data_IF_539918668431
#
_entry.id   IF_539918668431
#
_cell.length_a   1.000
_cell.length_b   1.000
_cell.length_c   1.000
_cell.angle_alpha   90.00
_cell.angle_beta   90.00
_cell.angle_gamma   90.00
#
_symmetry.space_group_name_H-M   'P 1'
#
loop_
_entity.id
_entity.type
_entity.pdbx_description
1 polymer ?
#
# COMPACT_ATOMS: atom_id res chain seq x y z
N UNK A 1 53.46 -31.28 -0.50
CA UNK A 1 51.87 -30.79 -0.43
C UNK A 1 51.84 -29.36 -0.07
N UNK A 2 51.25 -29.08 -1.02
CA UNK A 2 50.90 -27.73 -1.63
C UNK A 2 49.50 -27.71 -0.92
N UNK A 3 48.90 -26.96 0.08
CA UNK A 3 47.31 -26.59 0.50
C UNK A 3 46.86 -25.32 -0.39
N UNK A 4 45.76 -25.41 -1.68
CA UNK A 4 44.91 -24.23 -2.03
C UNK A 4 43.72 -24.13 -1.42
N UNK A 5 44.19 -22.69 -0.58
CA UNK A 5 42.91 -21.86 -0.01
C UNK A 5 41.97 -21.59 -1.40
N UNK A 6 40.78 -22.10 -1.28
CA UNK A 6 39.67 -21.76 -1.92
C UNK A 6 39.67 -19.99 -1.86
N UNK A 7 39.16 -19.50 -2.87
CA UNK A 7 39.27 -17.92 -3.25
C UNK A 7 37.55 -17.80 -2.92
N UNK A 8 37.03 -17.77 -1.52
CA UNK A 8 35.55 -16.99 -1.79
C UNK A 8 35.27 -16.05 -2.47
N UNK A 9 35.19 -16.29 -3.65
CA UNK A 9 33.92 -14.66 -4.09
C UNK A 9 33.11 -14.19 -3.23
N UNK A 10 33.06 -13.55 -2.56
CA UNK A 10 31.47 -12.32 -2.58
C UNK A 10 30.97 -11.58 -3.16
N UNK A 11 30.21 -12.55 -3.42
CA UNK A 11 29.00 -11.94 -4.25
C UNK A 11 28.57 -10.55 -3.47
N UNK A 12 28.94 -9.14 -3.84
CA UNK A 12 28.31 -7.83 -3.57
C UNK A 12 27.39 -8.18 -4.08
N UNK A 13 25.91 -8.13 -3.33
CA UNK A 13 24.65 -8.47 -3.76
C UNK A 13 24.63 -6.52 -3.71
N UNK A 14 24.62 -5.71 -4.83
CA UNK A 14 24.30 -4.62 -5.09
C UNK A 14 22.61 -4.39 -5.08
N UNK A 15 22.02 -3.96 -3.91
CA UNK A 15 20.83 -3.00 -4.30
C UNK A 15 20.33 -1.94 -5.22
N UNK A 16 20.10 -2.84 -6.26
CA UNK A 16 19.40 -1.74 -7.03
C UNK A 16 18.05 -1.73 -6.27
N UNK A 17 17.95 -0.17 -6.33
CA UNK A 17 16.88 0.72 -5.76
C UNK A 17 15.87 0.84 -7.01
N UNK A 18 14.83 0.23 -6.89
CA UNK A 18 14.33 0.07 -7.72
C UNK A 18 12.86 1.54 -7.66
N UNK A 19 12.82 2.11 -8.90
CA UNK A 19 11.96 3.02 -9.14
C UNK A 19 10.25 2.69 -8.71
N UNK A 20 9.71 3.45 -8.16
CA UNK A 20 8.12 3.27 -8.49
C UNK A 20 7.69 3.23 -9.99
N UNK A 21 7.35 2.01 -10.20
CA UNK A 21 6.16 2.27 -11.60
C UNK A 21 5.01 2.01 -11.32
N UNK A 22 3.57 3.37 -12.21
CA UNK A 22 2.30 3.20 -11.70
C UNK A 22 1.96 2.08 -13.16
N UNK A 23 0.92 1.60 -13.02
CA UNK A 23 0.22 0.65 -14.06
C UNK A 23 -1.13 0.71 -13.46
N UNK A 24 -2.04 1.31 -14.64
CA UNK A 24 -3.35 1.08 -14.60
C UNK A 24 -4.22 -0.24 -14.92
N UNK A 25 -4.75 -1.04 -14.22
CA UNK A 25 -5.09 -2.78 -14.36
C UNK A 25 -6.48 -2.62 -14.98
N UNK A 26 -7.21 -1.69 -14.35
CA UNK A 26 -8.70 -1.30 -15.32
C UNK A 26 -8.97 0.06 -14.92
N UNK A 27 -10.36 0.08 -15.13
CA UNK A 27 -10.96 1.73 -14.83
C UNK A 27 -10.05 2.36 -13.75
N UNK A 28 -10.24 1.84 -12.54
CA UNK A 28 -10.15 2.01 -11.19
C UNK A 28 -9.19 1.55 -9.98
N UNK A 29 -8.14 0.48 -10.99
CA UNK A 29 -7.73 -0.09 -10.41
C UNK A 29 -6.29 0.54 -10.79
N UNK A 30 -5.42 0.33 -9.78
CA UNK A 30 -3.62 0.91 -10.34
C UNK A 30 -2.19 0.08 -9.47
N UNK A 31 -1.68 -0.11 -10.12
CA UNK A 31 -1.05 -1.14 -9.83
C UNK A 31 0.69 -0.02 -9.04
N UNK A 32 1.05 0.10 -7.66
CA UNK A 32 2.22 0.94 -7.65
C UNK A 32 3.52 -0.16 -6.76
N UNK A 33 4.26 -0.01 -8.14
CA UNK A 33 5.46 -0.86 -7.52
C UNK A 33 6.29 -0.93 -6.54
N UNK A 34 6.63 0.35 -6.10
CA UNK A 34 7.23 0.65 -5.03
C UNK A 34 7.05 1.75 -4.19
N UNK A 35 7.65 1.83 -3.21
CA UNK A 35 6.71 3.31 -2.12
C UNK A 35 6.36 4.82 -2.60
N UNK A 36 5.11 5.23 -2.75
CA UNK A 36 5.10 6.62 -3.03
C UNK A 36 4.26 7.00 -2.36
N UNK A 37 4.19 8.65 -2.64
CA UNK A 37 3.54 9.97 -1.55
C UNK A 37 2.52 10.26 -2.27
N UNK A 38 0.89 9.56 -1.63
CA UNK A 38 -0.23 9.85 -2.23
C UNK A 38 -0.88 10.83 -1.55
N UNK A 39 -1.11 11.77 -2.68
CA UNK A 39 -2.12 13.28 -1.95
C UNK A 39 -3.33 12.45 -2.29
N UNK A 40 -4.35 12.84 -1.15
CA UNK A 40 -5.60 13.07 -1.07
C UNK A 40 -6.47 14.31 -1.12
N UNK A 41 -7.17 14.58 -1.91
CA UNK A 41 -8.34 15.42 -1.78
C UNK A 41 -9.64 15.00 -2.11
N UNK A 42 -10.76 15.66 -2.14
CA UNK A 42 -11.98 15.25 -2.23
C UNK A 42 -12.79 16.10 -3.28
N UNK A 43 -13.86 15.68 -3.42
CA UNK A 43 -14.74 15.79 -4.36
C UNK A 43 -16.45 15.78 -3.79
N UNK A 44 -16.63 17.25 -3.10
CA UNK A 44 -17.73 17.32 -2.53
C UNK A 44 -17.72 16.53 -1.05
N UNK A 45 -18.95 15.55 -0.87
CA UNK A 45 -18.94 14.50 0.16
C UNK A 45 -18.58 13.35 -0.26
N UNK A 46 -18.35 13.15 -1.21
CA UNK A 46 -18.91 12.12 -1.92
C UNK A 46 -17.27 11.13 -2.53
N UNK A 47 -16.57 11.93 -2.80
CA UNK A 47 -15.32 11.16 -3.39
C UNK A 47 -13.69 11.70 -2.42
N UNK A 48 -12.92 10.54 -2.65
CA UNK A 48 -11.36 10.83 -1.94
C UNK A 48 -10.97 11.09 -3.72
N UNK A 49 -10.14 12.26 -3.98
CA UNK A 49 -9.34 11.90 -5.33
C UNK A 49 -7.78 12.16 -5.06
N UNK A 50 -7.54 11.06 -5.88
CA UNK A 50 -5.81 11.18 -5.49
C UNK A 50 -5.39 11.12 -6.57
N UNK A 51 -3.61 11.77 -6.57
CA UNK A 51 -2.73 11.69 -7.33
C UNK A 51 -1.38 11.62 -6.06
N UNK A 52 -0.83 11.24 -7.30
CA UNK A 52 0.70 11.18 -6.42
C UNK A 52 1.98 11.21 -7.68
N UNK A 53 2.73 11.13 -7.65
CA UNK A 53 4.09 10.57 -8.36
C UNK A 53 4.61 10.19 -8.29
N UNK A 54 5.27 9.13 -9.45
CA UNK A 54 6.60 8.14 -9.58
C UNK A 54 7.65 8.41 -10.79
N UNK A 55 8.52 7.71 -11.05
CA UNK A 55 9.55 7.68 -11.74
C UNK A 55 8.90 7.50 -13.79
N UNK A 56 7.46 6.92 -13.78
CA UNK A 56 6.93 7.35 -15.10
C UNK A 56 5.82 8.22 -15.49
N UNK A 57 4.91 9.21 -14.28
CA UNK A 57 4.85 10.43 -14.49
C UNK A 57 4.31 10.57 -13.24
N UNK A 58 3.05 12.05 -13.24
CA UNK A 58 2.36 12.16 -12.41
C UNK A 58 0.50 11.66 -12.88
N UNK A 59 0.34 10.96 -11.76
CA UNK A 59 -1.37 10.77 -11.33
C UNK A 59 -1.67 10.87 -10.74
N UNK A 60 -3.35 11.53 -11.20
CA UNK A 60 -3.90 12.32 -10.41
C UNK A 60 -5.64 12.43 -10.82
N UNK A 61 -6.10 12.96 -9.96
CA UNK A 61 -7.74 13.22 -10.40
C UNK A 61 -8.49 11.80 -10.50
N UNK A 62 -7.92 10.76 -10.01
CA UNK A 62 -8.82 9.26 -9.46
C UNK A 62 -9.46 9.23 -8.07
N UNK A 63 -10.72 8.92 -8.43
CA UNK A 63 -11.63 9.20 -7.24
C UNK A 63 -11.89 7.58 -6.77
N UNK A 64 -11.74 7.65 -5.52
CA UNK A 64 -11.75 6.21 -4.87
C UNK A 64 -11.49 4.84 -5.23
N UNK A 65 -9.67 5.06 -6.13
CA UNK A 65 -9.33 4.20 -6.32
C UNK A 65 -9.16 3.16 -5.86
N UNK A 66 -8.70 1.53 -6.83
CA UNK A 66 -8.42 0.79 -5.81
C UNK A 66 -6.30 0.93 -5.88
N UNK A 67 -5.94 0.27 -4.99
CA UNK A 67 -4.55 0.58 -4.66
C UNK A 67 -4.11 -0.75 -4.97
N UNK A 68 -3.49 -0.73 -5.71
CA UNK A 68 -2.40 -2.01 -5.65
C UNK A 68 -0.88 -2.13 -5.22
N UNK A 69 -0.89 -2.54 -3.67
CA UNK A 69 0.31 -2.00 -3.33
C UNK A 69 1.31 -3.39 -3.10
N UNK A 70 3.01 -3.07 -2.53
CA UNK A 70 3.63 -4.54 -2.81
C UNK A 70 4.10 -4.26 -1.12
N UNK A 71 4.07 -5.38 -0.92
CA UNK A 71 4.71 -5.22 0.49
C UNK A 71 6.20 -5.37 0.82
N UNK A 72 6.70 -4.89 1.82
CA UNK A 72 8.21 -4.09 1.93
C UNK A 72 8.35 -2.84 1.42
N UNK A 73 7.15 -2.02 0.87
CA UNK A 73 7.43 -0.61 0.29
C UNK A 73 6.81 0.44 1.41
N UNK A 74 7.46 1.45 1.21
CA UNK A 74 6.94 2.29 2.26
C UNK A 74 5.74 3.39 1.45
N UNK A 75 4.24 3.32 1.96
CA UNK A 75 3.60 4.81 1.03
C UNK A 75 3.50 5.50 2.23
N UNK A 76 3.03 6.78 1.36
CA UNK A 76 2.44 7.64 2.72
C UNK A 76 1.37 8.08 2.10
N UNK A 77 0.27 8.54 3.08
CA UNK A 77 -0.76 9.22 2.64
C UNK A 77 -1.41 10.54 3.38
N UNK A 78 -0.96 11.63 2.32
CA UNK A 78 -1.04 13.03 2.62
C UNK A 78 -2.38 13.68 2.55
N UNK A 79 -3.12 13.32 3.54
CA UNK A 79 -4.25 14.00 3.14
C UNK A 79 -4.21 15.95 3.59
N UNK A 80 -4.76 16.52 2.13
CA UNK A 80 -4.68 17.48 1.35
C UNK A 80 -6.44 18.78 1.74
N UNK A 81 -7.20 18.04 1.78
CA UNK A 81 -8.29 18.63 2.05
C UNK A 81 -9.31 18.83 3.41
N UNK A 82 -9.18 20.55 3.88
CA UNK A 82 -9.81 20.85 4.81
C UNK A 82 -10.73 20.05 5.66
N UNK A 83 -11.68 19.23 5.19
CA UNK A 83 -13.04 18.76 5.92
C UNK A 83 -13.28 17.29 6.05
N UNK A 84 -12.51 16.33 5.31
CA UNK A 84 -12.41 14.70 4.67
C UNK A 84 -11.35 14.34 6.07
N UNK A 85 -11.37 13.84 7.11
CA UNK A 85 -10.24 12.92 7.47
C UNK A 85 -10.76 11.72 6.82
N UNK A 86 -9.14 11.47 6.38
CA UNK A 86 -8.92 10.20 5.85
C UNK A 86 -8.66 8.78 6.96
N UNK A 87 -9.06 7.52 6.70
CA UNK A 87 -8.50 6.47 7.23
C UNK A 87 -8.41 5.44 7.00
N UNK A 88 -6.99 4.24 7.26
CA UNK A 88 -7.34 3.23 6.49
C UNK A 88 -8.12 1.92 7.31
N UNK A 89 -8.21 0.97 6.81
CA UNK A 89 -8.77 -0.17 8.07
C UNK A 89 -8.57 -1.44 7.47
N UNK A 90 -8.86 -2.52 8.29
CA UNK A 90 -8.63 -4.25 8.12
C UNK A 90 -10.11 -4.21 7.30
N UNK A 91 -10.10 -5.72 6.71
CA UNK A 91 -11.01 -6.00 6.01
C UNK A 91 -12.66 -6.50 7.07
N UNK A 92 -12.25 -6.12 8.25
CA UNK A 92 -13.59 -6.41 9.00
C UNK A 92 -14.61 -5.25 8.42
N UNK A 93 -14.38 -3.74 8.06
CA UNK A 93 -15.00 -2.39 7.83
C UNK A 93 -16.43 -2.86 7.30
N UNK A 94 -17.44 -2.89 7.15
CA UNK A 94 -18.63 -3.31 6.38
C UNK A 94 -18.68 -2.49 5.24
N UNK A 95 -18.61 -2.83 4.05
CA UNK A 95 -18.34 -2.13 2.97
C UNK A 95 -18.92 -2.75 1.28
N UNK A 96 -19.39 -2.32 0.82
CA UNK A 96 -19.89 -2.65 -0.33
C UNK A 96 -19.96 -1.76 -1.81
N UNK A 97 -20.17 -2.49 -2.90
CA UNK A 97 -19.55 -2.05 -4.39
C UNK A 97 -18.21 -2.53 -4.31
N UNK A 98 -17.87 -2.06 -5.33
CA UNK A 98 -16.62 -2.38 -6.41
C UNK A 98 -15.49 -1.50 -6.37
N UNK A 99 -14.44 -1.21 -7.22
CA UNK A 99 -13.40 -0.75 -7.48
C UNK A 99 -13.82 0.89 -8.01
N UNK A 100 -13.47 2.02 -7.50
CA UNK A 100 -13.97 3.67 -8.15
C UNK A 100 -15.21 3.62 -7.24
N UNK A 101 -16.62 2.39 -6.49
CA UNK A 101 -17.66 3.05 -5.90
C UNK A 101 -17.94 2.08 -4.84
N UNK A 102 -16.98 2.21 -4.08
CA UNK A 102 -17.10 1.08 -2.70
C UNK A 102 -17.44 2.04 -1.61
N UNK A 103 -18.43 1.61 -0.81
CA UNK A 103 -19.51 2.53 -0.06
C UNK A 103 -19.67 1.49 1.76
N UNK A 104 -19.48 2.13 2.88
CA UNK A 104 -19.34 2.29 3.72
C UNK A 104 -20.53 1.91 4.09
N UNK A 105 -21.35 0.23 4.91
CA UNK A 105 -22.56 -0.10 5.12
C UNK A 105 -22.86 0.04 6.38
N UNK A 106 -22.35 1.13 7.68
CA UNK A 106 -22.21 1.76 8.66
C UNK A 106 -22.11 3.07 8.67
N UNK A 107 -22.85 3.17 9.80
CA UNK A 107 -22.61 4.73 10.49
C UNK A 107 -22.34 4.74 12.29
N UNK A 108 -21.86 3.20 12.57
CA UNK A 108 -21.98 3.11 13.93
C UNK A 108 -19.96 3.42 13.95
N UNK A 109 -19.59 4.53 15.10
CA UNK A 109 -18.28 4.67 15.38
C UNK A 109 -17.96 3.89 15.79
N UNK A 110 -17.79 3.05 16.77
CA UNK A 110 -18.16 1.94 17.41
C UNK A 110 -16.87 0.59 16.35
N UNK A 111 -18.36 0.44 15.34
CA UNK A 111 -17.29 0.03 14.52
C UNK A 111 -16.65 -0.15 13.34
N UNK A 112 -16.86 1.49 13.01
CA UNK A 112 -15.66 2.20 12.14
C UNK A 112 -14.30 2.47 12.71
N UNK A 113 -14.38 2.54 14.33
CA UNK A 113 -12.99 2.53 14.72
C UNK A 113 -12.47 0.93 15.41
N UNK A 114 -12.96 0.08 15.37
CA UNK A 114 -12.77 -1.23 15.58
C UNK A 114 -12.14 -1.61 14.40
N UNK A 115 -11.99 -1.07 13.04
CA UNK A 115 -11.98 -1.45 11.57
C UNK A 115 -11.17 -1.06 11.27
N UNK A 116 -10.17 0.07 12.11
CA UNK A 116 -8.96 0.92 11.80
C UNK A 116 -8.08 0.28 11.73
N UNK A 117 -6.74 0.46 10.84
CA UNK A 117 -5.89 -0.84 11.06
C UNK A 117 -4.76 -0.16 11.87
N UNK A 118 -4.70 -0.87 13.03
CA UNK A 118 -3.97 -0.83 14.25
C UNK A 118 -5.00 -0.46 15.76
N UNK A 119 -6.29 -0.71 14.87
CA UNK A 119 -7.33 -0.62 16.23
C UNK A 119 -7.85 0.74 16.56
N UNK A 120 -8.65 0.24 17.61
CA UNK A 120 -9.54 2.03 18.40
C UNK A 120 -8.58 2.37 19.39
N UNK A 121 -7.29 1.96 19.63
CA UNK A 121 -6.17 2.48 20.57
C UNK A 121 -5.01 3.26 19.71
N UNK A 122 -5.06 2.63 18.73
CA UNK A 122 -3.78 3.72 17.09
C UNK A 122 -4.38 4.48 16.38
N UNK A 123 -5.75 5.44 16.71
CA UNK A 123 -6.17 6.27 15.57
C UNK A 123 -4.84 7.15 15.12
N UNK A 124 -3.82 7.46 15.58
CA UNK A 124 -3.00 8.95 15.03
C UNK A 124 -2.06 8.20 14.14
N UNK A 125 -2.12 6.16 14.58
CA UNK A 125 -1.12 6.44 12.87
C UNK A 125 -2.37 5.64 11.76
N UNK A 126 -3.16 5.46 11.90
CA UNK A 126 -4.13 5.14 10.99
C UNK A 126 -5.24 6.23 10.39
N UNK A 127 -5.18 7.25 11.01
CA UNK A 127 -6.32 8.23 10.67
C UNK A 127 -5.69 9.79 10.25
N UNK A 128 -5.66 10.49 9.09
CA UNK A 128 -5.04 11.80 8.97
C UNK A 128 -6.39 12.24 9.04
N UNK A 129 -5.96 13.30 9.65
CA UNK A 129 -7.57 14.32 10.29
C UNK A 129 -6.85 15.81 9.10
N UNK A 130 -7.92 16.41 8.83
CA UNK A 130 -7.79 17.71 8.13
C UNK A 130 -7.00 18.75 9.53
N UNK A 131 -6.37 18.82 9.16
CA UNK A 131 -5.64 20.00 10.35
C UNK A 131 -5.85 21.04 10.10
N UNK A 132 -5.95 22.59 10.87
CA UNK A 132 -6.10 23.71 10.96
C UNK A 132 -5.12 24.48 11.55
N UNK A 133 -3.99 24.29 10.90
CA UNK A 133 -2.73 24.77 11.23
C UNK A 133 -1.55 24.35 10.02
N UNK A 134 -0.78 24.17 10.57
CA UNK A 134 0.72 24.15 9.50
C UNK A 134 1.41 22.75 9.57
N UNK A 135 1.27 21.69 10.48
CA UNK A 135 1.60 20.23 10.33
C UNK A 135 0.54 19.81 9.88
N UNK A 136 1.14 19.20 8.58
CA UNK A 136 0.29 17.92 7.72
C UNK A 136 0.45 16.73 8.68
N UNK A 137 -0.89 16.29 8.38
CA UNK A 137 -1.43 14.96 8.99
C UNK A 137 -1.20 14.12 7.60
N UNK A 138 -0.22 13.05 8.22
CA UNK A 138 0.32 11.73 7.69
C UNK A 138 0.04 10.15 8.08
N UNK A 139 -0.16 9.15 7.60
CA UNK A 139 -0.08 7.99 7.17
C UNK A 139 1.10 7.81 6.65
N UNK A 140 2.16 7.46 7.56
CA UNK A 140 3.14 6.28 6.66
C UNK A 140 3.09 4.58 7.12
N UNK A 141 2.91 4.01 6.38
CA UNK A 141 2.54 2.96 5.96
C UNK A 141 3.86 1.76 4.99
N UNK A 142 4.36 0.72 6.04
CA UNK A 142 5.39 -0.19 5.27
C UNK A 142 4.91 -1.66 5.24
N UNK A 143 3.67 -1.97 4.82
CA UNK A 143 2.80 -3.14 4.83
C UNK A 143 3.82 -4.45 4.44
N UNK A 144 4.35 -5.44 5.81
CA UNK A 144 5.18 -6.57 5.96
C UNK A 144 4.22 -7.62 4.95
N UNK A 145 5.01 -8.67 4.44
CA UNK A 145 4.89 -10.15 3.27
C UNK A 145 3.79 -10.60 4.26
N UNK A 146 3.71 -10.86 5.81
CA UNK A 146 2.05 -11.10 6.65
C UNK A 146 1.28 -10.44 6.28
N UNK A 147 1.38 -9.21 6.12
CA UNK A 147 0.32 -8.15 5.94
C UNK A 147 -0.62 -7.74 4.81
N UNK A 148 -0.11 -9.15 3.89
CA UNK A 148 -0.73 -9.97 2.84
C UNK A 148 -2.51 -9.47 2.42
N UNK A 149 -3.18 -8.67 2.16
CA UNK A 149 -4.65 -8.98 2.15
C UNK A 149 -5.48 -7.51 1.45
N UNK A 150 -6.93 -7.92 1.61
CA UNK A 150 -7.55 -6.61 1.23
C UNK A 150 -7.52 -5.96 2.53
N UNK A 151 -7.42 -4.46 2.15
CA UNK A 151 -7.87 -3.42 3.27
C UNK A 151 -8.66 -2.42 2.56
N UNK A 152 -9.35 -1.67 3.19
CA UNK A 152 -10.38 -0.53 2.94
C UNK A 152 -9.33 0.87 3.09
N UNK A 153 -9.80 1.74 3.16
CA UNK A 153 -9.79 3.46 3.51
C UNK A 153 -11.43 4.17 3.15
N UNK A 154 -11.65 4.72 4.34
CA UNK A 154 -13.16 5.47 3.90
C UNK A 154 -12.89 6.84 4.87
N UNK A 155 -13.87 7.58 4.69
CA UNK A 155 -14.11 9.39 5.34
C UNK A 155 -14.26 8.57 6.52
N UNK A 156 -13.51 9.48 7.99
CA UNK A 156 -13.71 9.28 9.48
C UNK A 156 -15.21 9.99 9.96
N UNK A 157 -15.93 11.15 8.80
CA UNK A 157 -16.68 11.53 9.49
C UNK A 157 -17.90 10.13 8.97
N UNK A 158 -18.98 10.16 9.39
CA UNK A 158 -20.14 8.80 9.57
C UNK A 158 -21.12 9.25 8.33
N UNK A 159 -21.30 10.07 8.78
CA UNK A 159 -22.03 10.51 7.10
C UNK A 159 -21.33 10.79 5.88
N UNK A 160 -20.33 10.27 5.81
CA UNK A 160 -19.66 10.12 4.46
C UNK A 160 -19.25 9.26 4.12
N UNK A 161 -20.09 8.32 3.59
CA UNK A 161 -20.14 6.61 3.27
C UNK A 161 -19.05 6.36 2.07
N UNK A 162 -19.25 7.06 0.82
CA UNK A 162 -19.42 7.40 -0.46
C UNK A 162 -17.53 7.34 -0.19
N UNK A 163 -17.22 8.24 0.10
CA UNK A 163 -15.84 8.57 0.52
C UNK A 163 -14.54 7.23 0.71
N UNK A 164 -15.09 5.90 0.10
CA UNK A 164 -14.62 4.39 0.58
C UNK A 164 -14.02 4.15 -0.73
N UNK A 165 -12.55 3.65 -0.37
CA UNK A 165 -12.12 2.72 -1.46
C UNK A 165 -10.99 1.23 -1.27
N UNK A 166 -10.19 0.67 -2.17
CA UNK A 166 -9.86 -0.10 -1.41
C UNK A 166 -8.24 -0.30 -1.69
N UNK A 167 -7.42 -1.18 -0.62
CA UNK A 167 -6.21 -0.90 -0.86
C UNK A 167 -5.92 -2.42 -0.89
N UNK A 168 -5.03 -3.48 -2.22
CA UNK A 168 -4.32 -4.95 -2.15
C UNK A 168 -2.76 -4.85 -1.95
N UNK A 169 -2.84 -5.21 -1.13
CA UNK A 169 -1.56 -5.74 -0.36
C UNK A 169 -0.88 -7.17 -0.98
N UNK A 170 0.06 -7.18 -1.87
CA UNK A 170 0.39 -8.26 -2.48
C UNK A 170 2.17 -8.44 -2.47
N UNK A 171 2.48 -9.83 -2.69
CA UNK A 171 3.96 -9.57 -2.74
C UNK A 171 5.13 -9.20 -3.39
N UNK A 172 5.82 -8.33 -2.88
CA UNK A 172 7.12 -8.00 -3.26
C UNK A 172 7.32 -8.61 -4.33
N UNK A 173 7.65 -8.01 -5.85
CA UNK A 173 8.44 -9.10 -7.13
C UNK A 173 9.61 -9.70 -6.79
N UNK A 174 10.58 -9.18 -6.07
CA UNK A 174 11.85 -9.64 -5.54
C UNK A 174 11.73 -10.92 -4.66
N UNK A 175 11.33 -11.29 -3.97
CA UNK A 175 11.04 -12.51 -3.27
C UNK A 175 11.00 -13.60 -3.81
N UNK A 176 9.60 -13.21 -5.24
CA UNK A 176 9.01 -14.99 -6.16
C UNK A 176 10.85 -15.19 -6.88
N UNK A 177 11.07 -14.10 -7.32
CA UNK A 177 12.44 -14.63 -8.35
C UNK A 177 13.82 -15.07 -7.38
N UNK A 178 14.09 -14.69 -5.93
CA UNK A 178 15.07 -15.36 -5.41
C UNK A 178 14.62 -16.60 -5.17
N UNK A 179 13.08 -16.67 -4.97
CA UNK A 179 12.50 -18.83 -4.51
C UNK A 179 13.47 -19.30 -5.40
N UNK A 180 13.19 -18.91 -7.25
CA UNK A 180 13.69 -19.42 -7.96
C UNK A 180 14.57 -19.57 -8.31
N UNK A 181 15.50 -18.84 -8.04
CA UNK A 181 17.07 -18.88 -8.15
C UNK A 181 17.33 -19.90 -7.48
N UNK A 182 17.03 -19.44 -6.25
CA UNK A 182 17.86 -20.94 -4.85
C UNK A 182 17.24 -21.93 -5.53
N UNK A 183 16.27 -22.26 -5.83
CA UNK A 183 16.04 -23.56 -6.02
C UNK A 183 16.86 -24.46 -7.43
N UNK A 184 16.62 -23.69 -8.51
CA UNK A 184 18.07 -23.57 -10.17
C UNK A 184 19.22 -23.70 -9.10
N UNK A 185 19.66 -23.06 -8.58
CA UNK A 185 21.14 -23.53 -8.27
C UNK A 185 21.36 -24.83 -7.16
N UNK A 186 20.49 -24.79 -6.11
CA UNK A 186 20.39 -26.24 -6.01
C UNK A 186 20.31 -27.53 -6.47
N UNK A 187 19.48 -27.63 -7.41
CA UNK A 187 19.13 -28.25 -8.55
C UNK A 187 20.47 -28.89 -9.44
N UNK A 188 21.44 -27.23 -9.94
CA UNK A 188 22.26 -27.68 -10.72
C UNK A 188 23.54 -27.80 -9.77
N UNK A 189 23.87 -28.14 -8.57
CA UNK A 189 24.60 -28.29 -7.68
C UNK A 189 24.79 -29.64 -7.57
N UNK A 190 23.52 -30.29 -7.25
CA UNK A 190 22.75 -31.76 -6.82
C UNK A 190 23.31 -32.54 -8.32
N UNK A 191 23.12 -31.96 -9.09
CA UNK A 191 23.76 -32.42 -10.44
C UNK A 191 24.78 -32.61 -10.85
N UNK A 192 25.97 -31.91 -10.14
CA UNK A 192 27.14 -31.72 -10.74
C UNK A 192 28.13 -32.76 -9.66
N UNK A 193 27.01 -33.44 -8.41
CA UNK A 193 27.86 -34.44 -7.37
C UNK A 193 27.08 -35.93 -8.01
N UNK A 194 27.01 -36.22 -8.83
CA UNK A 194 26.83 -37.05 -9.58
C UNK A 194 27.97 -37.49 -10.37
#
# INVERSE_FOLDING_TARGET
>A
MKLLLPCSCLLALSAVSLQAVTSQLSSSVYSVTEGVAFKIANSGISHFSFSWTDSNGTFGNYFDPTLVLRAGQTYTFERTSSSHPFFIADDSLPITGSDGSYSRNTFDTTVINNSILGGPDDLNTFVAYPNSGSSVDLITWTPTSAEQGTYYYSCYITGHPNMSGSIQVVPEPATVGLLLSGAVLLFTALRRRK
#
